data_IF_740485549491
#
_entry.id   IF_740485549491
#
_cell.length_a   1.000
_cell.length_b   1.000
_cell.length_c   1.000
_cell.angle_alpha   90.00
_cell.angle_beta   90.00
_cell.angle_gamma   90.00
#
_symmetry.space_group_name_H-M   'P 1'
#
loop_
_entity.id
_entity.type
_entity.pdbx_description
1 polymer ?
#
# COMPACT_ATOMS: atom_id res chain seq x y z
N UNK A 1 15.97 -2.98 33.07
CA UNK A 1 14.34 -3.59 32.34
C UNK A 1 14.12 -2.05 32.39
N UNK A 2 13.52 -1.88 31.18
CA UNK A 2 12.66 -0.92 30.97
C UNK A 2 11.13 -1.26 30.48
N UNK A 3 10.37 -1.49 31.38
CA UNK A 3 9.12 -1.76 31.35
C UNK A 3 8.55 -1.41 30.39
N UNK A 4 7.60 -2.54 29.55
CA UNK A 4 7.01 -2.27 28.11
C UNK A 4 5.87 -1.56 28.77
N UNK A 5 5.88 -0.21 28.43
CA UNK A 5 4.62 0.81 28.64
C UNK A 5 4.08 -0.22 27.48
N UNK A 6 2.31 -0.31 27.73
CA UNK A 6 1.15 -0.91 27.20
C UNK A 6 1.14 0.62 26.33
N UNK A 7 1.44 0.07 25.00
CA UNK A 7 1.41 1.45 24.00
C UNK A 7 -0.29 1.03 23.45
N UNK A 8 -0.71 1.98 23.80
CA UNK A 8 -2.50 2.45 23.54
C UNK A 8 -2.48 1.35 22.15
N UNK A 9 -3.68 0.35 22.30
CA UNK A 9 -3.73 0.14 21.14
C UNK A 9 -4.16 0.96 19.88
N UNK A 10 -4.45 2.16 20.03
CA UNK A 10 -4.81 2.95 18.71
C UNK A 10 -3.70 3.77 18.12
N UNK A 11 -2.62 3.91 18.87
CA UNK A 11 -1.03 4.26 18.76
C UNK A 11 -0.43 3.08 17.70
N UNK A 12 -0.72 1.85 17.52
CA UNK A 12 -0.41 0.62 16.93
C UNK A 12 -1.18 0.93 15.16
N UNK A 13 -2.30 1.75 15.24
CA UNK A 13 -2.64 2.06 14.21
C UNK A 13 -2.95 3.41 13.67
N UNK A 14 -2.17 4.60 14.21
CA UNK A 14 -2.31 5.78 13.99
C UNK A 14 -1.79 5.71 12.45
N UNK A 15 -2.20 5.80 11.57
CA UNK A 15 -2.38 5.31 9.79
C UNK A 15 -1.81 6.68 9.55
N UNK A 16 -1.95 7.76 10.10
CA UNK A 16 -1.80 9.26 9.24
C UNK A 16 -0.66 10.22 9.50
N UNK A 17 0.21 10.06 8.25
CA UNK A 17 1.69 10.02 7.38
C UNK A 17 1.51 11.12 7.16
N UNK A 18 0.83 12.12 6.66
CA UNK A 18 0.54 13.72 6.01
C UNK A 18 1.21 14.42 6.87
N UNK A 19 1.39 14.79 7.83
CA UNK A 19 2.94 15.47 8.48
C UNK A 19 3.89 15.61 8.48
N UNK A 20 4.62 14.22 7.65
CA UNK A 20 5.83 13.89 7.80
C UNK A 20 6.62 14.47 7.07
N UNK A 21 7.62 14.79 7.12
CA UNK A 21 8.76 15.48 5.86
C UNK A 21 8.75 14.25 4.91
N UNK A 22 8.07 14.12 3.75
CA UNK A 22 8.47 13.87 2.66
C UNK A 22 9.90 12.55 2.58
N UNK A 23 11.14 13.65 3.13
CA UNK A 23 12.19 13.29 2.92
C UNK A 23 12.64 12.45 4.04
N UNK A 24 12.36 11.82 5.08
CA UNK A 24 12.17 11.09 6.24
C UNK A 24 11.14 9.87 6.20
N UNK A 25 10.40 9.79 4.54
CA UNK A 25 9.65 8.80 4.81
C UNK A 25 10.69 7.68 4.35
N UNK A 26 10.54 6.46 4.87
CA UNK A 26 11.58 5.17 5.16
C UNK A 26 10.94 4.50 3.55
N UNK A 27 11.63 3.88 2.75
CA UNK A 27 12.09 3.27 2.15
C UNK A 27 11.54 2.26 2.15
N UNK A 28 10.71 1.79 1.04
CA UNK A 28 9.67 0.25 1.39
C UNK A 28 9.07 0.28 2.31
N UNK A 29 8.55 1.66 2.70
CA UNK A 29 7.48 1.79 3.06
C UNK A 29 5.54 1.21 2.61
N UNK A 30 4.61 0.65 2.92
CA UNK A 30 3.73 0.34 2.37
C UNK A 30 2.80 1.55 2.71
N UNK A 31 2.45 2.39 1.74
CA UNK A 31 2.00 3.38 1.98
C UNK A 31 0.10 3.36 1.05
N UNK A 32 -1.12 3.95 1.63
CA UNK A 32 -2.09 3.87 1.14
C UNK A 32 -2.83 5.54 1.08
N UNK A 33 -3.71 5.71 0.32
CA UNK A 33 -4.47 6.96 0.28
C UNK A 33 -5.94 6.46 0.21
N UNK A 34 -6.97 7.09 0.62
CA UNK A 34 -8.34 6.96 0.53
C UNK A 34 -8.80 7.63 -0.43
N UNK A 35 -9.17 7.06 -1.29
CA UNK A 35 -9.73 7.34 -2.59
C UNK A 35 -11.40 6.38 -2.75
N UNK A 36 -12.52 7.81 -3.06
CA UNK A 36 -13.91 7.48 -3.88
C UNK A 36 -14.80 8.85 -3.52
N UNK A 37 -15.99 9.03 -4.15
CA UNK A 37 -16.56 10.01 -4.29
C UNK A 37 -18.39 9.32 -3.89
N UNK A 38 -18.51 10.14 -3.06
CA UNK A 38 -20.34 10.03 -2.65
C UNK A 38 -20.39 8.74 -1.46
N UNK A 39 -20.28 7.36 -2.39
CA UNK A 39 -20.76 6.54 -1.74
C UNK A 39 -20.07 5.12 -1.87
N UNK A 40 -18.94 4.82 -2.75
CA UNK A 40 -17.65 3.67 -2.63
C UNK A 40 -16.49 4.51 -1.99
N UNK A 41 -15.81 4.64 -0.72
CA UNK A 41 -14.53 4.85 -1.07
C UNK A 41 -13.74 3.80 -0.53
N UNK A 42 -12.55 3.32 -0.96
CA UNK A 42 -11.49 2.53 -1.05
C UNK A 42 -9.67 3.09 -0.75
N UNK A 43 -9.19 2.25 -0.30
CA UNK A 43 -7.84 2.71 -0.39
C UNK A 43 -6.83 1.87 -1.51
N UNK A 44 -6.08 3.07 -1.51
CA UNK A 44 -5.43 2.62 -3.11
C UNK A 44 -3.99 2.42 -2.47
N UNK A 45 -3.29 1.58 -2.63
CA UNK A 45 -1.80 0.89 -1.94
C UNK A 45 -0.79 0.91 -3.32
N UNK A 46 0.59 1.50 -2.37
CA UNK A 46 1.74 1.04 -3.33
C UNK A 46 2.80 1.12 -2.12
N UNK A 47 4.27 0.94 -2.29
CA UNK A 47 5.35 0.86 -1.68
C UNK A 47 6.11 2.36 -2.88
N UNK A 48 6.40 3.00 -1.50
CA UNK A 48 7.34 4.29 -1.55
C UNK A 48 8.97 3.84 -1.45
N UNK A 49 9.46 3.87 -2.65
CA UNK A 49 10.73 3.74 -2.94
C UNK A 49 11.57 4.40 -3.25
N UNK A 50 11.78 6.06 -2.72
CA UNK A 50 12.32 6.90 -2.17
C UNK A 50 12.45 7.66 -3.42
N UNK A 51 12.85 9.28 -2.71
CA UNK A 51 12.91 10.09 -3.97
C UNK A 51 11.46 11.08 -4.13
N UNK A 52 10.67 10.98 -3.35
CA UNK A 52 8.88 11.12 -3.46
C UNK A 52 8.13 9.99 -4.80
N UNK A 53 9.12 9.26 -4.68
CA UNK A 53 8.30 7.98 -5.68
C UNK A 53 7.72 7.00 -5.57
N UNK A 54 6.50 6.24 -5.82
CA UNK A 54 5.69 5.24 -5.63
C UNK A 54 5.52 4.50 -6.77
N UNK A 55 5.78 3.13 -6.47
CA UNK A 55 5.56 1.78 -7.05
C UNK A 55 3.84 1.08 -7.06
N UNK A 56 3.31 0.99 -7.69
CA UNK A 56 1.85 0.47 -7.20
C UNK A 56 1.38 -0.32 -8.53
N UNK A 57 0.04 -0.92 -7.97
CA UNK A 57 -0.29 -1.75 -9.20
C UNK A 57 -1.92 -0.54 -9.75
N UNK A 58 -2.34 -0.38 -10.58
CA UNK A 58 -3.61 -0.12 -11.18
C UNK A 58 -4.07 -0.29 -11.99
N UNK A 59 -5.49 0.11 -12.08
CA UNK A 59 -6.90 -0.84 -13.00
C UNK A 59 -6.25 -0.60 -14.00
N UNK A 60 -7.44 -1.26 -15.48
CA UNK A 60 -7.44 -0.41 -16.61
C UNK A 60 -8.20 0.42 -16.84
N UNK A 61 -8.85 1.25 -16.15
CA UNK A 61 -9.62 2.13 -15.99
C UNK A 61 -9.40 2.60 -15.04
N UNK A 62 -8.42 3.07 -14.49
CA UNK A 62 -7.93 4.19 -13.29
C UNK A 62 -7.54 5.53 -13.96
N UNK A 63 -8.79 6.43 -13.56
CA UNK A 63 -8.71 7.62 -13.85
C UNK A 63 -7.26 8.56 -13.43
N UNK A 64 -6.47 8.51 -14.65
CA UNK A 64 -5.50 9.57 -14.44
C UNK A 64 -5.45 10.86 -14.82
N UNK A 65 -4.86 11.73 -15.18
CA UNK A 65 -4.46 12.91 -15.13
C UNK A 65 -4.41 12.89 -16.90
N UNK A 66 -5.49 13.87 -17.60
CA UNK A 66 -5.53 13.81 -18.68
C UNK A 66 -4.34 14.26 -19.96
N UNK A 67 -3.57 14.83 -18.73
CA UNK A 67 -1.98 15.57 -19.32
C UNK A 67 -0.53 15.03 -18.08
N UNK A 68 -0.27 14.29 -18.98
CA UNK A 68 1.20 13.69 -18.33
C UNK A 68 1.53 14.51 -17.33
N UNK A 69 2.28 13.82 -16.09
CA UNK A 69 2.64 14.77 -15.48
C UNK A 69 4.21 14.99 -15.42
N UNK A 70 4.25 16.22 -15.72
CA UNK A 70 5.77 16.64 -15.59
C UNK A 70 6.76 16.17 -14.60
N UNK A 71 6.81 15.65 -14.06
CA UNK A 71 7.36 14.67 -12.29
C UNK A 71 7.76 13.31 -13.25
N UNK A 72 6.74 12.93 -13.49
CA UNK A 72 7.10 11.35 -13.39
C UNK A 72 6.35 10.75 -14.94
N UNK A 73 6.01 11.85 -15.78
CA UNK A 73 5.25 11.71 -17.09
C UNK A 73 4.02 10.66 -17.16
N UNK A 74 3.94 10.40 -15.91
CA UNK A 74 2.32 9.26 -15.65
C UNK A 74 1.40 9.69 -16.19
N UNK A 75 0.66 9.37 -17.34
CA UNK A 75 -0.82 9.83 -18.17
C UNK A 75 -1.71 8.35 -17.69
N UNK A 76 -3.21 8.61 -17.66
CA UNK A 76 -4.33 7.96 -17.48
C UNK A 76 -4.51 7.14 -18.94
N UNK A 77 -3.68 6.89 -19.09
CA UNK A 77 -3.99 5.30 -20.31
C UNK A 77 -3.36 4.62 -20.46
N UNK A 78 -2.66 3.95 -19.16
CA UNK A 78 -1.54 3.15 -19.39
C UNK A 78 -2.08 1.06 -19.55
N UNK A 79 -1.68 0.67 -19.98
CA UNK A 79 -2.19 -0.71 -19.67
C UNK A 79 -1.45 -1.46 -19.42
N UNK A 80 -0.56 -0.72 -18.42
CA UNK A 80 0.61 -1.54 -17.40
C UNK A 80 -0.09 -1.86 -15.73
N UNK A 81 -0.60 -2.73 -15.63
CA UNK A 81 -1.07 -3.29 -14.61
C UNK A 81 0.39 -2.83 -12.99
N UNK A 82 1.40 -2.19 -13.05
CA UNK A 82 2.16 -1.94 -12.06
C UNK A 82 2.43 -0.68 -12.76
N UNK A 83 2.80 0.31 -12.04
CA UNK A 83 3.29 1.56 -12.48
C UNK A 83 3.76 2.42 -11.26
N UNK A 84 5.04 3.00 -11.99
CA UNK A 84 5.88 4.13 -11.27
C UNK A 84 5.51 5.78 -11.19
N UNK A 85 5.59 5.90 -10.24
CA UNK A 85 4.45 7.67 -10.22
C UNK A 85 5.59 8.63 -9.03
N UNK A 86 5.20 9.80 -9.33
CA UNK A 86 5.34 10.59 -8.41
C UNK A 86 4.31 10.34 -6.91
N UNK A 87 4.72 10.73 -5.96
CA UNK A 87 3.97 10.71 -4.49
C UNK A 87 2.65 11.70 -4.43
N UNK A 88 2.90 12.70 -5.30
CA UNK A 88 1.90 13.55 -5.69
C UNK A 88 0.63 12.81 -6.36
N UNK A 89 1.22 12.13 -7.71
CA UNK A 89 -0.32 11.36 -8.01
C UNK A 89 -0.83 10.38 -7.66
N UNK A 90 0.75 9.87 -6.65
CA UNK A 90 -0.10 8.48 -6.16
C UNK A 90 -1.13 9.32 -4.88
N UNK A 91 -0.80 10.58 -4.44
CA UNK A 91 -1.78 10.64 -3.89
C UNK A 91 -3.12 11.52 -4.05
N UNK A 92 -2.98 12.01 -4.89
CA UNK A 92 -3.93 12.31 -5.96
C UNK A 92 -4.95 13.49 -5.31
N UNK A 93 -4.04 14.34 -3.71
CA UNK A 93 -4.81 15.22 -3.25
C UNK A 93 -5.39 14.91 -1.67
N UNK A 94 -5.21 13.29 -1.72
CA UNK A 94 -5.56 12.58 -0.62
C UNK A 94 -4.39 12.33 0.46
N UNK A 95 -5.04 11.87 1.82
CA UNK A 95 -4.22 11.74 2.70
C UNK A 95 -3.46 10.71 2.61
N UNK A 96 -1.70 11.18 3.16
CA UNK A 96 -1.16 9.94 2.92
C UNK A 96 -0.93 9.21 4.02
N UNK A 97 -1.37 7.64 3.99
CA UNK A 97 -1.50 6.92 5.55
C UNK A 97 -0.39 5.70 5.29
N UNK A 98 -0.14 5.22 6.35
CA UNK A 98 0.80 3.64 6.39
C UNK A 98 -0.05 2.98 6.73
N UNK A 99 0.31 1.44 5.79
CA UNK A 99 -0.07 0.34 6.14
C UNK A 99 0.94 -0.38 7.85
N UNK A 100 0.09 -0.12 8.36
CA UNK A 100 1.10 -1.34 9.46
C UNK A 100 1.38 -2.69 9.25
N UNK A 101 2.76 -3.56 10.11
CA UNK A 101 2.91 -4.63 10.08
C UNK A 101 3.74 -4.95 11.71
N UNK A 102 3.48 -6.38 11.89
CA UNK A 102 3.40 -6.91 13.01
C UNK A 102 2.49 -6.35 14.02
N UNK A 103 1.82 -6.01 13.79
CA UNK A 103 0.59 -5.83 14.68
C UNK A 103 0.13 -7.00 15.62
N UNK A 104 -0.07 -6.54 17.03
CA UNK A 104 -0.60 -7.63 17.83
C UNK A 104 -1.84 -8.46 17.53
N UNK A 105 -2.20 -9.70 17.72
CA UNK A 105 -3.56 -10.13 17.81
C UNK A 105 -4.06 -10.03 18.20
N UNK A 106 -3.99 -9.43 19.42
CA UNK A 106 -4.93 -9.23 20.69
C UNK A 106 -5.45 -7.69 20.47
N UNK A 107 -4.48 -6.70 19.77
CA UNK A 107 -4.77 -5.39 19.57
C UNK A 107 -5.77 -5.79 18.29
N UNK A 108 -5.49 -6.58 16.65
CA UNK A 108 -6.61 -6.63 15.88
C UNK A 108 -7.83 -6.80 16.12
N UNK A 109 -8.00 -7.81 17.67
CA UNK A 109 -9.24 -8.28 17.94
C UNK A 109 -9.77 -6.82 18.54
N UNK A 110 -9.22 -6.07 19.34
CA UNK A 110 -9.85 -5.25 20.48
C UNK A 110 -10.62 -3.77 19.33
N UNK A 111 -9.69 -3.55 18.52
CA UNK A 111 -10.08 -2.39 17.61
C UNK A 111 -10.92 -2.53 17.09
N UNK A 112 -12.33 -3.31 16.95
CA UNK A 112 -13.25 -3.73 16.06
C UNK A 112 -12.77 -4.10 14.49
N UNK A 113 -11.54 -4.19 13.73
CA UNK A 113 -10.45 -4.36 12.76
C UNK A 113 -11.45 -5.51 12.06
N UNK A 114 -12.18 -5.95 12.34
CA UNK A 114 -12.62 -6.98 11.45
C UNK A 114 -13.29 -6.90 9.89
N UNK A 115 -12.97 -5.54 9.77
CA UNK A 115 -13.14 -5.16 7.99
C UNK A 115 -11.71 -4.07 7.92
N UNK A 116 -10.77 -4.03 8.51
CA UNK A 116 -9.66 -2.60 8.53
C UNK A 116 -8.33 -3.31 7.69
N UNK A 117 -8.92 -3.03 6.46
CA UNK A 117 -7.69 -3.21 5.04
C UNK A 117 -6.09 -2.34 4.98
N UNK A 118 -5.52 -1.98 6.50
CA UNK A 118 -4.99 -1.03 6.68
C UNK A 118 -3.55 -1.47 7.20
N UNK A 119 -3.66 -2.77 7.96
CA UNK A 119 -3.25 -3.21 9.11
C UNK A 119 -2.49 -4.79 8.79
N UNK A 120 -1.85 -5.75 9.44
CA UNK A 120 -1.73 -6.87 9.27
C UNK A 120 -0.80 -7.50 10.49
N UNK A 121 -0.76 -8.86 11.02
CA UNK A 121 0.05 -9.44 11.77
C UNK A 121 1.17 -10.39 11.46
N UNK A 122 1.59 -10.13 9.64
CA UNK A 122 2.03 -10.80 8.92
C UNK A 122 3.53 -9.70 9.30
N UNK A 123 4.65 -10.64 9.04
CA UNK A 123 5.79 -9.57 9.09
C UNK A 123 6.13 -9.01 8.13
N UNK A 124 6.89 -7.59 7.90
CA UNK A 124 7.53 -7.61 7.00
C UNK A 124 8.70 -7.68 6.80
N UNK A 125 9.56 -8.10 5.45
CA UNK A 125 10.57 -8.29 4.70
C UNK A 125 11.24 -6.78 5.26
N UNK A 126 13.09 -7.21 5.23
CA UNK A 126 13.67 -5.67 5.25
C UNK A 126 13.24 -4.75 3.69
N UNK A 127 13.56 -3.52 4.11
CA UNK A 127 13.20 -2.43 3.10
C UNK A 127 13.96 -2.54 1.65
N UNK A 128 14.84 -2.90 1.96
CA UNK A 128 15.77 -3.28 0.35
C UNK A 128 15.45 -4.58 -0.68
N UNK A 129 14.92 -5.67 0.10
CA UNK A 129 14.22 -6.84 -0.41
C UNK A 129 12.29 -6.51 -1.09
N UNK A 130 11.37 -5.87 0.00
CA UNK A 130 10.55 -4.84 -0.34
C UNK A 130 10.64 -3.84 -1.55
N UNK A 131 11.47 -3.06 -2.01
CA UNK A 131 11.84 -2.44 -2.96
C UNK A 131 12.12 -3.44 -4.45
N UNK A 132 13.20 -4.37 -3.85
CA UNK A 132 13.58 -5.20 -4.91
C UNK A 132 12.37 -5.97 -5.84
N UNK A 133 11.48 -6.51 -4.89
CA UNK A 133 10.59 -6.85 -5.10
C UNK A 133 9.57 -6.26 -5.87
N UNK A 134 9.43 -5.08 -5.51
CA UNK A 134 8.40 -4.24 -5.89
C UNK A 134 8.69 -3.44 -7.46
N UNK A 135 9.95 -3.27 -7.55
CA UNK A 135 11.19 -2.93 -8.81
C UNK A 135 10.76 -3.95 -9.63
N UNK A 136 10.85 -5.28 -9.25
CA UNK A 136 11.17 -6.50 -10.56
C UNK A 136 9.72 -6.50 -10.91
N UNK A 137 8.51 -6.57 -10.08
CA UNK A 137 6.68 -6.50 -10.61
C UNK A 137 6.68 -5.56 -11.34
N UNK A 138 7.15 -4.43 -10.89
CA UNK A 138 7.29 -2.72 -12.20
C UNK A 138 7.72 -3.73 -13.33
N UNK A 139 8.71 -4.55 -13.75
CA UNK A 139 9.57 -4.77 -14.97
C UNK A 139 8.51 -6.11 -15.76
N UNK A 140 8.32 -6.95 -14.71
CA UNK A 140 7.56 -8.09 -15.00
C UNK A 140 6.03 -8.18 -14.86
N UNK A 141 5.15 -7.57 -14.04
CA UNK A 141 4.07 -7.36 -13.96
C UNK A 141 3.63 -7.89 -12.91
N UNK A 142 2.43 -8.01 -12.45
CA UNK A 142 1.44 -8.54 -11.47
C UNK A 142 0.57 -9.22 -11.58
N UNK A 143 0.44 -10.36 -12.44
CA UNK A 143 -1.07 -10.99 -12.77
C UNK A 143 -1.65 -10.15 -13.79
N UNK A 144 -3.43 -10.76 -14.13
CA UNK A 144 -3.85 -9.90 -14.28
C UNK A 144 -4.95 -9.36 -13.53
N UNK A 145 -5.61 -7.88 -13.82
CA UNK A 145 -6.10 -7.12 -12.73
C UNK A 145 -7.69 -7.49 -12.59
N UNK A 146 -7.62 -7.86 -11.50
CA UNK A 146 -9.53 -7.82 -10.90
C UNK A 146 -10.20 -6.18 -10.41
N UNK A 147 -11.11 -6.19 -10.89
CA UNK A 147 -11.75 -4.13 -10.66
C UNK A 147 -11.55 -4.37 -8.77
N UNK A 148 -10.53 -3.47 -8.35
CA UNK A 148 -10.88 -2.58 -7.64
C UNK A 148 -10.46 -2.40 -6.01
N UNK A 149 -10.09 -3.73 -5.18
CA UNK A 149 -9.71 -3.68 -3.86
C UNK A 149 -8.93 -4.47 -3.60
N UNK A 150 -8.35 -5.74 -4.43
CA UNK A 150 -7.76 -6.78 -3.70
C UNK A 150 -5.70 -6.47 -4.60
N UNK A 151 -6.18 -6.15 -5.55
CA UNK A 151 -4.64 -6.58 -6.63
C UNK A 151 -3.70 -5.14 -6.19
N UNK A 152 -4.21 -3.36 -5.81
CA UNK A 152 -2.92 -2.81 -5.27
C UNK A 152 -2.79 -3.24 -3.80
N UNK A 153 -3.60 -3.59 -3.33
CA UNK A 153 -3.51 -4.14 -1.79
C UNK A 153 -2.90 -5.44 -1.58
N UNK A 154 -2.68 -6.38 -2.63
CA UNK A 154 -2.35 -7.69 -2.72
C UNK A 154 -1.05 -7.57 -2.61
N UNK A 155 -0.57 -6.25 -4.40
CA UNK A 155 0.62 -5.88 -4.61
C UNK A 155 1.60 -5.49 -3.89
N UNK A 156 1.11 -4.68 -2.81
CA UNK A 156 1.79 -3.65 -1.95
C UNK A 156 2.32 -5.32 -0.60
N UNK A 157 1.08 -5.89 -0.40
CA UNK A 157 1.49 -6.62 0.51
C UNK A 157 2.17 -8.27 0.18
N UNK A 158 2.11 -8.43 -0.96
CA UNK A 158 3.24 -9.06 -1.51
C UNK A 158 4.78 -8.67 -1.42
N UNK A 159 4.59 -7.45 -1.87
CA UNK A 159 6.18 -7.15 -1.85
C UNK A 159 6.59 -6.70 -0.93
N UNK A 160 5.80 -6.73 0.44
CA UNK A 160 6.14 -6.72 2.02
C UNK A 160 6.68 -8.10 2.67
N UNK A 161 5.87 -9.27 2.25
CA UNK A 161 5.88 -10.39 2.91
C UNK A 161 6.20 -11.92 2.14
N UNK A 162 5.94 -11.23 0.88
CA UNK A 162 6.39 -12.27 -0.36
C UNK A 162 5.15 -12.81 -0.52
N UNK A 163 4.22 -13.18 0.24
CA UNK A 163 2.70 -14.08 0.65
C UNK A 163 1.49 -13.11 -0.15
N UNK A 164 1.30 -13.64 -1.64
CA UNK A 164 -0.47 -12.96 -1.33
C UNK A 164 -1.43 -13.67 -0.98
N UNK A 165 -1.48 -14.07 0.23
CA UNK A 165 -2.66 -14.59 0.98
C UNK A 165 -3.44 -13.78 1.45
N UNK A 166 -4.30 -13.45 0.65
CA UNK A 166 -5.70 -12.94 1.20
C UNK A 166 -6.04 -13.38 2.47
N UNK A 167 -6.34 -12.97 3.61
CA UNK A 167 -7.04 -13.44 4.88
C UNK A 167 -8.11 -13.57 4.63
N UNK A 168 -9.42 -13.92 3.87
CA UNK A 168 -10.40 -13.85 2.84
C UNK A 168 -10.95 -15.06 2.82
N UNK A 169 -10.24 -16.13 2.91
CA UNK A 169 -10.56 -17.12 2.14
C UNK A 169 -9.67 -19.07 3.14
N UNK A 170 -10.32 -19.94 3.67
CA UNK A 170 -9.45 -20.64 4.28
C UNK A 170 -9.28 -21.16 3.07
N UNK A 171 -7.89 -21.90 2.40
CA UNK A 171 -8.33 -22.56 1.14
C UNK A 171 -7.21 -22.59 0.32
N UNK A 172 -6.02 -23.27 0.04
CA UNK A 172 -5.26 -23.51 -1.25
C UNK A 172 -5.73 -22.56 -2.04
N UNK A 173 -4.38 -21.77 -2.70
CA UNK A 173 -3.78 -22.07 -4.15
C UNK A 173 -2.53 -21.02 -4.31
N UNK A 174 -1.72 -21.72 -4.09
CA UNK A 174 0.10 -21.23 -4.53
C UNK A 174 0.00 -20.81 -6.19
N UNK A 175 -0.40 -19.22 -6.50
CA UNK A 175 -0.30 -18.61 -7.42
C UNK A 175 1.64 -18.65 -7.61
#
# INVERSE_FOLDING_TARGET
MIVEEEIHPSLWVEHDYSRIDIRLLPVGLHIYVWRGALLYEYSHHGIYIGDGRVIHSIGPKAGGPRVACKKCAFAGNMQQAVVETCLECFLCGGRLCRYNYDVPMNVLRITSHVMCSTCTSKRSKPANEVVETAKRKLKEGFGTYNLISNNCEHFATFSKTGTSLCQQVPGHLRI
#
